data_IF_680153350693
#
_entry.id   IF_680153350693
#
_cell.length_a   1.000
_cell.length_b   1.000
_cell.length_c   1.000
_cell.angle_alpha   90.00
_cell.angle_beta   90.00
_cell.angle_gamma   90.00
#
_symmetry.space_group_name_H-M   'P 1'
#
loop_
_entity.id
_entity.type
_entity.pdbx_description
1 polymer ?
#
# COMPACT_ATOMS: atom_id res chain seq x y z
N UNK A 1 28.03 37.09 -0.68
CA UNK A 1 27.70 35.83 -1.20
C UNK A 1 27.01 35.64 0.25
N UNK A 2 25.47 35.39 0.00
CA UNK A 2 24.63 35.36 1.28
C UNK A 2 23.78 33.81 0.34
N UNK A 3 23.90 32.99 1.05
CA UNK A 3 24.00 31.48 1.29
C UNK A 3 22.40 31.35 1.77
N UNK A 4 21.36 31.11 0.73
CA UNK A 4 20.44 30.71 1.60
C UNK A 4 20.33 29.64 2.10
N UNK A 5 20.11 29.27 3.44
CA UNK A 5 19.70 28.41 4.37
C UNK A 5 17.92 28.28 4.52
N UNK A 6 18.10 27.70 3.49
CA UNK A 6 16.38 27.64 3.00
C UNK A 6 16.35 26.56 4.75
N UNK A 7 14.96 27.15 5.30
CA UNK A 7 14.44 26.11 6.62
C UNK A 7 14.41 24.74 6.27
N UNK A 8 14.72 23.98 6.88
CA UNK A 8 14.60 22.43 6.53
C UNK A 8 13.43 22.12 6.62
N UNK A 9 12.35 22.70 6.80
CA UNK A 9 10.75 22.79 7.17
C UNK A 9 10.23 23.10 5.40
N UNK A 10 10.97 24.41 5.09
CA UNK A 10 10.92 24.63 3.25
C UNK A 10 11.25 24.20 2.36
N UNK A 11 12.80 23.38 2.37
CA UNK A 11 13.06 21.98 1.73
C UNK A 11 12.37 20.87 1.48
N UNK A 12 12.04 20.18 3.08
CA UNK A 12 11.07 19.34 3.14
C UNK A 12 9.57 19.46 2.16
N UNK A 13 8.80 20.59 2.26
CA UNK A 13 7.48 20.89 1.94
C UNK A 13 7.79 20.69 -0.09
N UNK A 14 8.70 21.19 -0.01
CA UNK A 14 9.32 21.50 -1.77
C UNK A 14 9.61 19.82 -2.23
N UNK A 15 9.97 18.96 -1.25
CA UNK A 15 10.08 17.95 -1.91
C UNK A 15 9.19 17.58 -2.03
N UNK A 16 8.03 17.57 -0.66
CA UNK A 16 6.56 16.53 -1.12
C UNK A 16 6.06 17.10 -1.84
N UNK A 17 5.89 18.13 -2.39
CA UNK A 17 5.46 18.75 -3.61
C UNK A 17 5.67 18.57 -4.65
N UNK A 18 6.93 18.45 -5.44
CA UNK A 18 7.87 17.49 -6.41
C UNK A 18 7.08 16.15 -6.53
N UNK A 19 7.14 15.25 -5.24
CA UNK A 19 6.48 14.28 -5.07
C UNK A 19 4.90 14.25 -5.56
N UNK A 20 4.26 15.02 -5.03
CA UNK A 20 3.19 15.01 -5.28
C UNK A 20 2.55 15.34 -6.80
N UNK A 21 3.10 16.37 -7.53
CA UNK A 21 3.04 16.42 -8.58
C UNK A 21 3.06 15.39 -9.62
N UNK A 22 4.38 14.50 -9.14
CA UNK A 22 4.98 13.14 -9.99
C UNK A 22 3.67 12.52 -9.61
N UNK A 23 3.68 11.91 -8.42
CA UNK A 23 2.58 10.99 -7.98
C UNK A 23 0.64 11.11 -8.47
N UNK A 24 1.06 12.42 -8.72
CA UNK A 24 -0.61 13.24 -9.35
C UNK A 24 -0.82 12.57 -10.97
N UNK A 25 0.18 13.16 -11.93
CA UNK A 25 0.35 12.84 -12.98
C UNK A 25 0.37 11.01 -13.35
N UNK A 26 1.44 10.46 -12.11
CA UNK A 26 1.30 9.00 -12.46
C UNK A 26 -0.38 8.13 -12.25
N UNK A 27 -0.62 8.36 -10.77
CA UNK A 27 -1.75 8.35 -10.58
C UNK A 27 -3.32 8.53 -11.97
N UNK A 28 -3.19 9.68 -12.36
CA UNK A 28 -3.88 9.94 -13.50
C UNK A 28 -3.49 9.28 -14.73
N UNK A 29 -2.36 8.67 -15.23
CA UNK A 29 -2.34 7.67 -16.11
C UNK A 29 -2.39 6.51 -16.02
N UNK A 30 -2.46 5.96 -14.81
CA UNK A 30 -3.09 4.70 -14.23
C UNK A 30 -4.21 4.36 -14.38
N UNK A 31 -5.16 5.64 -13.63
CA UNK A 31 -6.40 5.54 -14.39
C UNK A 31 -7.22 5.47 -15.29
N UNK A 32 -6.55 6.76 -16.39
CA UNK A 32 -6.96 6.84 -17.56
C UNK A 32 -6.56 5.18 -18.37
N UNK A 33 -5.66 4.47 -18.07
CA UNK A 33 -5.63 3.43 -18.79
C UNK A 33 -6.94 2.13 -18.09
N UNK A 34 -6.73 1.85 -16.87
CA UNK A 34 -7.93 1.62 -15.99
C UNK A 34 -9.37 1.84 -16.73
N UNK A 35 -9.86 3.17 -16.86
CA UNK A 35 -10.84 3.82 -17.49
C UNK A 35 -11.19 3.53 -18.75
N UNK A 36 -9.74 3.15 -19.66
CA UNK A 36 -10.25 2.48 -21.07
C UNK A 36 -10.25 1.11 -21.36
N UNK A 37 -10.13 0.68 -20.03
CA UNK A 37 -10.10 -0.67 -20.34
C UNK A 37 -11.94 -1.54 -19.86
N UNK A 38 -12.47 -0.51 -19.44
CA UNK A 38 -13.50 -1.12 -18.56
C UNK A 38 -14.68 -0.36 -19.43
N UNK A 39 -15.85 -0.97 -19.07
CA UNK A 39 -17.17 -1.28 -20.16
C UNK A 39 -17.80 0.19 -20.24
N UNK A 40 -18.30 0.57 -21.27
CA UNK A 40 -18.39 1.94 -21.50
C UNK A 40 -19.50 2.04 -20.43
N UNK A 41 -20.55 1.30 -20.47
CA UNK A 41 -21.76 2.01 -19.96
C UNK A 41 -21.75 1.45 -18.29
N UNK A 42 -20.76 1.15 -17.21
CA UNK A 42 -20.01 0.90 -16.13
C UNK A 42 -19.19 2.08 -16.01
N UNK A 43 -18.67 2.80 -17.06
CA UNK A 43 -18.32 4.32 -16.96
C UNK A 43 -19.32 5.21 -16.23
N UNK A 44 -20.04 4.86 -17.43
CA UNK A 44 -21.26 6.37 -17.40
C UNK A 44 -22.07 6.09 -15.98
N UNK A 45 -22.53 4.70 -15.87
CA UNK A 45 -22.49 4.39 -13.99
C UNK A 45 -22.61 4.99 -12.91
N UNK A 46 -21.09 4.82 -13.44
CA UNK A 46 -20.04 5.08 -11.91
C UNK A 46 -20.04 6.54 -11.84
N UNK A 47 -19.31 7.78 -13.32
CA UNK A 47 -19.77 8.32 -12.70
C UNK A 47 -21.02 9.38 -12.23
N UNK A 48 -22.20 9.07 -12.70
CA UNK A 48 -23.82 9.11 -12.11
C UNK A 48 -23.51 8.55 -10.46
N UNK A 49 -23.22 7.97 -10.56
CA UNK A 49 -23.09 7.57 -9.06
C UNK A 49 -22.41 8.53 -8.33
N UNK A 50 -21.26 8.41 -8.38
CA UNK A 50 -20.20 9.81 -8.06
C UNK A 50 -20.73 10.83 -7.74
N UNK A 51 -21.29 11.39 -8.85
CA UNK A 51 -21.83 13.18 -8.55
C UNK A 51 -22.67 12.96 -7.75
N UNK A 52 -23.55 12.05 -7.63
CA UNK A 52 -24.67 12.00 -6.57
C UNK A 52 -24.16 11.41 -5.44
N UNK A 53 -23.06 10.77 -4.96
CA UNK A 53 -22.60 10.48 -3.67
C UNK A 53 -21.68 12.00 -3.11
N UNK A 54 -21.33 12.80 -4.06
CA UNK A 54 -20.49 13.47 -3.96
C UNK A 54 -21.78 14.62 -3.26
N UNK A 55 -22.75 14.71 -4.03
CA UNK A 55 -23.70 16.24 -3.85
C UNK A 55 -24.48 15.51 -2.45
N UNK A 56 -24.38 14.79 -2.64
CA UNK A 56 -25.27 14.28 -0.68
C UNK A 56 -24.43 13.93 0.42
N UNK A 57 -22.72 14.13 0.32
CA UNK A 57 -21.66 13.82 1.38
C UNK A 57 -22.43 14.11 2.54
N UNK A 58 -22.72 15.94 2.39
CA UNK A 58 -22.77 16.78 3.37
C UNK A 58 -23.77 16.07 4.07
N UNK A 59 -25.07 15.42 3.72
CA UNK A 59 -26.28 14.76 4.36
C UNK A 59 -26.07 13.39 5.34
N UNK A 60 -25.16 12.82 4.74
CA UNK A 60 -24.63 11.37 5.29
C UNK A 60 -23.29 11.31 4.75
N UNK A 61 -22.50 10.10 6.07
CA UNK A 61 -21.23 9.67 5.29
C UNK A 61 -21.69 8.91 4.61
N UNK A 62 -22.46 8.28 4.58
CA UNK A 62 -22.89 6.58 3.81
C UNK A 62 -22.87 6.88 2.33
N UNK A 63 -23.37 8.03 1.84
CA UNK A 63 -23.49 8.49 0.43
C UNK A 63 -21.67 8.09 -0.06
N UNK A 64 -20.42 8.11 0.73
CA UNK A 64 -19.31 7.98 0.08
C UNK A 64 -19.45 6.43 0.03
N UNK A 65 -19.69 5.69 0.56
CA UNK A 65 -19.45 3.90 0.10
C UNK A 65 -19.54 3.56 -1.24
N UNK A 66 -20.13 4.54 -2.23
CA UNK A 66 -19.41 3.90 -3.77
C UNK A 66 -17.67 3.46 -3.82
N UNK A 67 -17.29 3.98 -2.92
CA UNK A 67 -15.89 4.18 -3.06
C UNK A 67 -15.65 2.74 -2.21
N UNK A 68 -16.30 2.26 -1.47
CA UNK A 68 -16.30 0.90 -0.83
C UNK A 68 -16.04 -0.48 -1.33
N UNK A 69 -14.92 -1.21 -1.96
CA UNK A 69 -15.61 -2.72 -2.30
C UNK A 69 -16.36 -3.38 -1.90
N UNK A 70 -17.77 -3.57 -2.23
CA UNK A 70 -18.45 -4.26 -1.90
C UNK A 70 -18.53 -5.32 -2.85
N UNK A 71 -17.57 -6.68 -1.77
CA UNK A 71 -18.10 -8.34 -2.40
C UNK A 71 -18.45 -8.29 -1.62
N UNK A 72 -20.12 -9.01 -3.18
CA UNK A 72 -20.98 -9.69 -2.13
C UNK A 72 -20.54 -11.34 -2.31
N UNK A 73 -20.82 -11.49 -1.07
CA UNK A 73 -20.22 -12.91 -0.13
C UNK A 73 -20.51 -13.86 -1.31
N UNK A 74 -19.17 -14.47 -1.82
CA UNK A 74 -19.18 -15.77 -2.56
C UNK A 74 -19.19 -15.50 -4.24
N UNK A 75 -19.47 -14.25 -4.47
CA UNK A 75 -19.33 -13.78 -5.81
C UNK A 75 -17.92 -13.59 -6.04
N UNK A 76 -16.97 -13.07 -5.44
CA UNK A 76 -15.88 -13.31 -5.31
C UNK A 76 -14.98 -14.62 -5.98
N UNK A 77 -14.41 -14.53 -6.80
CA UNK A 77 -14.00 -15.52 -6.98
C UNK A 77 -12.69 -15.95 -6.04
N UNK A 78 -12.74 -16.92 -5.20
CA UNK A 78 -11.10 -17.25 -4.59
C UNK A 78 -10.38 -17.92 -5.23
N UNK A 79 -8.71 -17.40 -4.37
CA UNK A 79 -7.75 -17.77 -5.10
C UNK A 79 -7.90 -19.72 -5.76
N UNK A 80 -8.41 -19.89 -4.86
CA UNK A 80 -8.32 -21.60 -5.53
C UNK A 80 -8.97 -21.38 -6.99
N UNK A 81 -10.36 -20.68 -6.80
CA UNK A 81 -11.36 -21.00 -8.23
C UNK A 81 -10.65 -20.29 -8.92
N UNK A 82 -9.68 -19.19 -9.36
CA UNK A 82 -9.17 -18.32 -10.05
C UNK A 82 -7.75 -19.67 -10.23
N UNK A 83 -6.84 -19.71 -9.71
CA UNK A 83 -6.30 -21.10 -10.34
C UNK A 83 -7.09 -21.97 -10.66
N UNK A 84 -8.04 -22.60 -10.43
CA UNK A 84 -8.57 -23.77 -10.78
C UNK A 84 -8.97 -23.53 -12.53
N UNK A 85 -9.38 -21.98 -12.78
CA UNK A 85 -9.97 -21.59 -14.36
C UNK A 85 -8.61 -21.35 -14.95
N UNK A 86 -7.91 -20.55 -14.48
CA UNK A 86 -6.27 -20.86 -14.92
C UNK A 86 -5.90 -21.99 -15.54
N UNK A 87 -5.87 -23.00 -14.90
CA UNK A 87 -5.75 -24.37 -14.88
C UNK A 87 -6.09 -25.03 -16.51
N UNK A 88 -7.62 -24.79 -15.88
CA UNK A 88 -8.27 -25.44 -17.29
C UNK A 88 -8.47 -24.08 -18.87
N UNK A 89 -8.03 -23.17 -18.69
CA UNK A 89 -7.85 -22.45 -19.18
C UNK A 89 -6.95 -23.16 -20.58
N UNK A 90 -5.18 -23.49 -19.53
CA UNK A 90 -4.22 -24.00 -20.17
C UNK A 90 -4.33 -25.47 -20.87
N UNK A 91 -5.62 -25.94 -20.34
CA UNK A 91 -5.87 -27.39 -20.97
C UNK A 91 -6.46 -27.20 -22.34
N UNK A 92 -7.15 -26.59 -22.48
CA UNK A 92 -8.55 -26.15 -24.03
C UNK A 92 -7.60 -26.13 -25.05
N UNK A 93 -8.22 -26.49 -25.54
CA UNK A 93 -6.95 -26.95 -27.55
C UNK A 93 -7.66 -25.87 -28.01
N UNK A 94 -8.64 -25.40 -28.05
CA UNK A 94 -9.24 -24.38 -28.75
C UNK A 94 -8.49 -22.51 -28.14
N UNK A 95 -7.71 -22.42 -27.29
CA UNK A 95 -6.99 -21.47 -27.24
C UNK A 95 -6.28 -20.87 -28.13
N UNK A 96 -6.06 -19.55 -28.35
CA UNK A 96 -5.54 -18.91 -29.20
C UNK A 96 -4.04 -19.05 -29.03
N UNK A 97 -3.66 -19.15 -27.81
CA UNK A 97 -2.10 -19.00 -27.12
C UNK A 97 -1.64 -21.24 -27.31
N UNK A 98 -1.09 -20.83 -28.19
CA UNK A 98 -0.48 -22.37 -28.50
C UNK A 98 0.59 -22.23 -27.37
N UNK A 99 0.01 -22.96 -26.50
CA UNK A 99 1.18 -23.56 -25.23
C UNK A 99 2.25 -24.40 -25.78
N UNK A 100 3.23 -23.84 -25.97
CA UNK A 100 4.36 -24.81 -26.48
C UNK A 100 4.53 -25.85 -25.71
N UNK A 101 5.00 -27.30 -26.40
CA UNK A 101 4.77 -28.21 -25.97
C UNK A 101 6.17 -28.14 -24.29
N UNK A 102 5.09 -28.26 -23.16
CA UNK A 102 6.51 -28.15 -21.78
C UNK A 102 5.82 -27.00 -20.83
N UNK A 103 4.70 -26.70 -21.53
CA UNK A 103 4.46 -25.03 -20.82
C UNK A 103 3.10 -25.09 -19.40
N UNK A 104 2.83 -26.38 -19.35
CA UNK A 104 2.08 -27.10 -18.19
C UNK A 104 2.58 -26.58 -16.56
N UNK A 105 1.52 -25.84 -16.33
CA UNK A 105 1.81 -25.68 -14.85
C UNK A 105 2.11 -24.37 -14.44
N UNK A 106 2.19 -23.35 -15.84
CA UNK A 106 2.10 -21.84 -15.34
C UNK A 106 1.50 -20.91 -14.11
N UNK A 107 0.43 -21.65 -14.29
CA UNK A 107 -0.83 -21.25 -13.10
C UNK A 107 -0.45 -21.34 -11.57
N UNK A 108 0.19 -23.07 -11.63
CA UNK A 108 1.23 -23.20 -10.60
C UNK A 108 1.84 -22.31 -10.26
N UNK A 109 2.83 -21.99 -11.42
CA UNK A 109 4.08 -20.87 -11.13
C UNK A 109 3.88 -19.73 -10.45
N UNK A 110 2.78 -19.41 -10.99
CA UNK A 110 1.97 -17.84 -10.83
C UNK A 110 1.53 -17.96 -9.72
N UNK A 111 0.70 -18.66 -9.33
CA UNK A 111 0.04 -19.34 -7.85
C UNK A 111 1.72 -19.19 -6.99
N UNK A 112 2.29 -19.65 -7.44
CA UNK A 112 3.82 -19.83 -5.99
C UNK A 112 4.16 -18.38 -6.35
N UNK A 113 4.41 -17.16 -7.21
CA UNK A 113 4.75 -16.00 -7.16
C UNK A 113 4.30 -15.31 -6.05
N UNK A 114 2.64 -15.51 -5.87
CA UNK A 114 1.71 -14.67 -5.46
C UNK A 114 2.15 -15.13 -4.15
N UNK A 115 1.97 -16.01 -3.56
CA UNK A 115 2.99 -16.90 -2.17
C UNK A 115 4.01 -15.93 -1.51
N UNK A 116 4.75 -16.16 -2.44
CA UNK A 116 6.42 -15.36 -2.13
C UNK A 116 5.72 -13.76 -2.05
N UNK A 117 5.21 -12.87 -2.73
CA UNK A 117 4.98 -11.78 -2.37
C UNK A 117 4.01 -11.32 -1.11
N UNK A 118 2.77 -12.53 -0.76
CA UNK A 118 2.29 -12.17 -0.02
C UNK A 118 3.06 -12.37 1.60
N UNK A 119 3.99 -13.42 1.78
CA UNK A 119 5.36 -13.35 2.65
C UNK A 119 5.93 -12.41 2.79
N UNK A 120 6.76 -11.64 1.43
CA UNK A 120 7.53 -10.64 1.87
C UNK A 120 6.57 -9.11 2.22
N UNK A 121 5.41 -8.97 1.98
CA UNK A 121 4.32 -8.30 2.34
C UNK A 121 4.22 -8.56 3.96
N UNK A 122 3.72 -10.08 4.12
CA UNK A 122 3.69 -10.39 6.13
C UNK A 122 4.72 -10.16 6.55
N UNK A 123 6.30 -10.49 6.10
CA UNK A 123 7.38 -9.98 6.87
C UNK A 123 7.89 -8.53 7.16
N UNK A 124 7.25 -7.93 5.69
CA UNK A 124 7.30 -6.60 5.85
C UNK A 124 6.42 -5.73 7.17
N UNK A 125 5.32 -6.08 6.88
CA UNK A 125 4.22 -5.44 8.26
C UNK A 125 4.99 -6.06 9.39
N UNK A 126 5.28 -7.17 9.67
CA UNK A 126 5.94 -8.44 10.71
C UNK A 126 7.01 -7.09 11.65
N UNK A 127 8.20 -7.06 10.28
CA UNK A 127 9.58 -6.36 10.89
C UNK A 127 8.87 -4.99 11.12
N UNK A 128 8.45 -3.85 10.42
CA UNK A 128 7.73 -2.86 10.74
C UNK A 128 7.23 -2.61 12.42
N UNK A 129 6.25 -4.00 12.45
CA UNK A 129 5.51 -3.67 13.82
C UNK A 129 6.81 -4.11 15.32
N UNK A 130 8.04 -4.41 14.74
CA UNK A 130 8.93 -4.40 15.95
C UNK A 130 9.26 -3.40 16.79
N UNK A 131 9.35 -3.37 17.93
CA UNK A 131 9.13 -1.90 18.55
C UNK A 131 11.11 -1.46 18.54
N UNK A 132 11.55 -0.17 19.24
CA UNK A 132 12.99 -0.16 18.91
C UNK A 132 13.59 -0.71 19.41
N UNK A 133 13.59 -2.14 20.40
CA UNK A 133 14.68 -3.16 21.03
C UNK A 133 13.43 -4.29 20.70
N UNK A 134 13.46 -4.86 19.58
CA UNK A 134 12.84 -6.11 19.41
C UNK A 134 14.46 -7.37 19.94
N UNK A 135 13.28 -8.23 20.97
CA UNK A 135 13.72 -9.37 21.80
C UNK A 135 14.19 -10.66 20.67
N UNK A 136 15.37 -11.00 20.81
CA UNK A 136 16.35 -12.38 20.39
C UNK A 136 14.95 -13.21 19.84
N UNK A 137 14.19 -13.18 20.16
CA UNK A 137 13.04 -14.43 19.75
C UNK A 137 12.57 -13.57 18.73
N UNK A 138 12.14 -12.61 18.62
CA UNK A 138 11.59 -12.02 17.55
C UNK A 138 12.46 -11.48 16.39
N UNK A 139 13.92 -11.34 16.53
CA UNK A 139 14.69 -11.58 15.68
C UNK A 139 15.36 -12.50 14.78
N UNK A 140 15.04 -13.80 15.96
CA UNK A 140 15.39 -15.18 15.56
C UNK A 140 13.75 -15.94 14.56
N UNK A 141 13.10 -14.98 14.81
CA UNK A 141 11.43 -15.22 13.83
C UNK A 141 11.77 -14.74 12.35
N UNK A 142 11.84 -13.02 12.68
CA UNK A 142 12.76 -12.33 11.53
C UNK A 142 13.54 -13.10 10.98
N UNK A 143 14.51 -13.74 10.89
CA UNK A 143 15.44 -14.12 10.58
C UNK A 143 15.20 -15.82 9.90
N UNK A 144 14.44 -16.31 10.19
CA UNK A 144 13.50 -17.75 10.03
C UNK A 144 12.82 -17.43 9.16
N UNK A 145 12.00 -16.48 8.68
CA UNK A 145 11.32 -15.81 7.86
C UNK A 145 12.27 -15.49 6.34
N UNK A 146 13.03 -14.94 6.70
CA UNK A 146 13.67 -14.39 5.76
C UNK A 146 14.57 -15.49 5.12
N UNK A 147 15.00 -16.78 5.82
CA UNK A 147 15.58 -17.64 5.34
C UNK A 147 14.79 -18.07 4.16
N UNK A 148 13.71 -18.76 4.98
CA UNK A 148 12.41 -19.46 4.23
C UNK A 148 12.27 -18.76 2.65
N UNK A 149 11.95 -17.40 2.68
CA UNK A 149 11.73 -16.78 1.99
C UNK A 149 12.89 -16.75 0.40
N UNK A 150 14.07 -16.64 1.32
CA UNK A 150 14.92 -16.36 0.10
C UNK A 150 15.19 -18.27 -0.41
N UNK A 151 14.62 -19.16 0.49
CA UNK A 151 14.97 -20.48 -0.33
C UNK A 151 13.67 -20.29 -1.50
N UNK A 152 12.54 -20.19 -1.13
CA UNK A 152 11.64 -19.73 -2.17
C UNK A 152 11.45 -19.11 -3.46
N UNK A 153 12.10 -18.17 -3.07
CA UNK A 153 12.79 -16.97 -4.23
C UNK A 153 13.62 -17.93 -5.31
N UNK A 154 14.87 -18.32 -4.20
CA UNK A 154 15.81 -18.90 -4.95
C UNK A 154 15.18 -19.79 -6.20
N UNK A 155 14.03 -20.99 -5.40
CA UNK A 155 13.58 -22.08 -6.28
C UNK A 155 12.46 -21.67 -7.80
N UNK A 156 12.07 -20.48 -6.47
CA UNK A 156 10.73 -19.77 -8.38
C UNK A 156 11.63 -19.06 -9.14
N UNK A 157 13.45 -18.89 -9.09
CA UNK A 157 13.77 -18.07 -10.02
C UNK A 157 14.36 -19.19 -11.11
N UNK A 158 15.05 -20.54 -10.42
CA UNK A 158 15.42 -21.50 -10.81
C UNK A 158 14.56 -21.92 -11.78
N UNK A 159 12.84 -22.06 -11.65
CA UNK A 159 11.83 -22.63 -12.25
C UNK A 159 11.50 -21.66 -13.46
N UNK A 160 12.02 -20.21 -13.16
CA UNK A 160 11.28 -19.61 -14.54
C UNK A 160 11.92 -19.65 -15.86
N UNK A 161 13.13 -20.10 -16.53
CA UNK A 161 13.46 -20.20 -17.86
C UNK A 161 12.54 -21.57 -18.42
N UNK A 162 11.86 -22.20 -17.59
CA UNK A 162 10.68 -23.25 -17.81
C UNK A 162 9.52 -22.76 -18.47
N UNK A 163 9.16 -21.11 -17.90
CA UNK A 163 7.65 -20.95 -18.34
C UNK A 163 8.19 -19.37 -19.04
N UNK A 164 9.37 -18.88 -19.03
CA UNK A 164 9.43 -17.88 -19.76
C UNK A 164 10.04 -17.72 -20.96
N UNK A 165 10.90 -19.19 -21.27
CA UNK A 165 10.97 -19.42 -23.11
C UNK A 165 12.55 -18.67 -22.88
N UNK A 166 12.79 -18.14 -21.61
CA UNK A 166 14.20 -17.53 -21.88
C UNK A 166 15.31 -18.06 -21.24
N UNK A 167 16.40 -18.10 -21.88
CA UNK A 167 17.36 -18.49 -20.85
C UNK A 167 17.78 -17.42 -20.44
N UNK A 168 17.35 -17.52 -18.71
CA UNK A 168 18.26 -16.39 -18.12
C UNK A 168 19.85 -16.08 -17.73
N UNK A 169 20.59 -15.93 -18.79
CA UNK A 169 22.20 -16.07 -18.62
C UNK A 169 22.38 -15.10 -17.03
N UNK A 170 22.50 -16.50 -16.52
CA UNK A 170 22.86 -14.95 -15.28
C UNK A 170 24.41 -14.18 -15.18
N UNK A 171 24.94 -14.44 -16.58
CA UNK A 171 26.26 -13.89 -16.23
C UNK A 171 26.28 -12.67 -17.86
N UNK A 172 24.84 -12.75 -18.23
CA UNK A 172 24.57 -11.37 -19.13
C UNK A 172 24.90 -9.97 -18.31
N UNK A 173 25.71 -8.96 -18.63
CA UNK A 173 25.76 -7.78 -18.23
C UNK A 173 24.60 -6.80 -18.26
N UNK A 174 23.94 -7.11 -19.65
CA UNK A 174 22.68 -6.55 -20.33
C UNK A 174 20.92 -7.46 -19.57
N UNK A 175 21.35 -8.17 -19.14
CA UNK A 175 20.16 -8.79 -18.60
C UNK A 175 19.43 -8.08 -17.41
N UNK A 176 18.81 -7.28 -17.60
CA UNK A 176 17.85 -6.26 -16.85
C UNK A 176 17.71 -6.55 -14.97
N UNK A 177 19.17 -6.04 -14.65
CA UNK A 177 19.26 -6.19 -13.15
C UNK A 177 17.93 -5.83 -12.67
N UNK A 178 17.62 -6.80 -11.95
CA UNK A 178 16.41 -6.39 -10.83
C UNK A 178 16.89 -6.18 -9.28
N UNK A 179 17.30 -4.15 -9.51
CA UNK A 179 17.54 -3.66 -9.00
C UNK A 179 17.12 -4.38 -7.30
N UNK A 180 17.85 -5.08 -6.79
CA UNK A 180 17.49 -5.65 -5.40
C UNK A 180 17.79 -4.00 -4.86
N UNK A 181 16.34 -3.37 -4.41
CA UNK A 181 16.51 -1.96 -3.18
C UNK A 181 17.20 -2.82 -1.92
N UNK A 182 18.51 -2.70 -1.98
CA UNK A 182 19.24 -2.45 -1.27
C UNK A 182 17.52 -2.10 0.29
N UNK A 183 17.41 -3.16 0.90
CA UNK A 183 17.12 -2.56 2.46
C UNK A 183 17.64 -1.48 3.01
N UNK A 184 18.53 -0.62 2.85
CA UNK A 184 19.18 -0.49 3.64
C UNK A 184 19.26 1.03 2.32
N UNK A 185 18.99 2.00 2.56
CA UNK A 185 18.95 3.80 2.93
C UNK A 185 18.02 4.48 3.75
N UNK A 186 17.78 4.65 4.85
CA UNK A 186 17.85 5.88 5.41
C UNK A 186 17.19 5.10 7.11
N UNK A 187 18.67 4.97 7.99
CA UNK A 187 18.59 5.20 9.09
C UNK A 187 18.76 6.11 9.66
N UNK A 188 17.75 7.46 9.21
CA UNK A 188 17.86 8.93 9.86
C UNK A 188 18.52 8.73 11.39
N UNK A 189 19.58 9.26 12.02
CA UNK A 189 20.04 9.52 13.08
C UNK A 189 19.74 10.82 13.90
N UNK A 190 18.59 10.30 14.91
CA UNK A 190 17.47 11.10 15.50
C UNK A 190 18.46 11.77 16.73
N UNK A 191 20.30 11.74 16.64
CA UNK A 191 20.99 12.23 17.60
C UNK A 191 20.98 13.61 17.60
N UNK A 192 20.15 15.23 17.14
CA UNK A 192 20.02 16.10 17.70
C UNK A 192 19.38 16.27 18.08
N UNK A 193 18.52 16.54 19.23
CA UNK A 193 17.92 17.35 20.12
C UNK A 193 18.39 18.04 21.41
N UNK A 194 19.28 19.05 20.87
CA UNK A 194 19.74 20.07 22.18
C UNK A 194 18.74 20.31 23.08
N UNK A 195 19.04 19.74 24.24
CA UNK A 195 17.98 19.19 25.62
C UNK A 195 18.62 20.62 26.72
N UNK A 196 18.02 21.76 25.76
CA UNK A 196 17.94 23.46 25.94
C UNK A 196 17.33 23.57 27.44
N UNK A 197 17.86 23.01 28.69
CA UNK A 197 17.50 23.09 29.99
C UNK A 197 17.46 24.78 30.12
N UNK A 198 16.28 24.92 30.10
CA UNK A 198 15.88 26.26 30.95
C UNK A 198 15.21 26.13 32.53
N UNK A 199 15.89 26.32 33.19
CA UNK A 199 15.61 26.67 34.52
C UNK A 199 14.46 27.55 34.44
N UNK A 200 13.22 26.83 35.03
CA UNK A 200 12.35 28.63 35.29
C UNK A 200 12.81 29.32 36.42
N UNK A 201 11.85 30.93 36.30
CA UNK A 201 11.23 31.28 37.46
C UNK A 201 9.75 31.74 37.82
N UNK A 202 9.38 30.55 38.28
CA UNK A 202 8.33 31.25 39.10
C UNK A 202 7.67 32.65 39.53
N UNK A 203 6.28 32.83 38.61
CA UNK A 203 5.65 34.40 39.11
C UNK A 203 3.89 34.09 38.83
N UNK A 204 4.15 33.69 40.39
CA UNK A 204 2.94 34.19 40.80
C UNK A 204 1.35 34.00 40.49
N UNK A 205 0.70 33.23 41.46
CA UNK A 205 -1.19 33.36 41.76
C UNK A 205 -1.36 34.16 41.75
N UNK A 206 -2.70 34.28 41.21
CA UNK A 206 -3.85 35.29 41.17
C UNK A 206 -5.15 34.84 40.70
N UNK A 207 -6.09 34.06 41.95
CA UNK A 207 -7.41 34.40 41.09
C UNK A 207 -7.78 35.37 40.92
N UNK A 208 -9.07 35.17 40.04
CA UNK A 208 -9.69 36.43 40.03
C UNK A 208 -11.14 36.11 38.84
N UNK A 209 -12.71 36.10 39.51
CA UNK A 209 -14.01 36.07 38.62
C UNK A 209 -14.28 34.92 38.38
N UNK A 210 -15.40 34.04 39.08
CA UNK A 210 -16.85 34.11 38.30
C UNK A 210 -17.91 34.90 38.68
N UNK A 211 -18.85 35.58 38.63
CA UNK A 211 -20.04 34.95 38.75
C UNK A 211 -21.18 34.27 37.36
N UNK A 212 -21.79 33.78 37.10
CA UNK A 212 -22.60 33.34 38.55
C UNK A 212 -24.63 34.18 38.38
N UNK A 213 -25.36 32.79 38.46
CA UNK A 213 -26.52 32.90 38.48
C UNK A 213 -27.47 33.42 37.01
N UNK A 214 -28.30 32.68 36.67
CA UNK A 214 -29.64 32.10 37.28
C UNK A 214 -30.62 33.37 37.18
N UNK A 215 -31.95 32.64 35.97
CA UNK A 215 -33.25 32.53 36.26
C UNK A 215 -34.01 32.06 34.94
N UNK A 216 -34.64 30.87 34.70
CA UNK A 216 -35.75 31.07 34.93
C UNK A 216 -36.74 31.12 34.10
N UNK A 217 -38.07 30.22 33.53
CA UNK A 217 -38.16 28.55 33.38
C UNK A 217 -39.40 28.15 32.26
N UNK A 218 -39.34 27.20 32.51
CA UNK A 218 -41.22 26.73 31.78
C UNK A 218 -40.73 26.14 30.47
N UNK A 219 -41.59 25.04 29.55
CA UNK A 219 -42.19 24.08 30.08
C UNK A 219 -42.37 22.91 29.40
N UNK A 220 -42.15 21.14 29.45
CA UNK A 220 -43.00 20.36 29.09
C UNK A 220 -43.74 20.23 27.92
N UNK A 221 -43.32 18.95 27.45
CA UNK A 221 -44.02 17.83 27.01
C UNK A 221 -44.15 17.19 25.38
N UNK A 222 -43.43 16.35 25.45
CA UNK A 222 -44.22 15.46 24.42
C UNK A 222 -45.15 15.41 22.83
N UNK A 223 -44.67 15.32 22.21
CA UNK A 223 -45.75 14.34 21.25
C UNK A 223 -44.68 13.60 20.43
#
# INVERSE_FOLDING_TARGET
MHDRLACPVAKFLSRKLKEAIKGAAESKLAFDNLNETAQPDMVILWKEEEVIAHANRAEGPAAMDIYEVRLERGKSPTRKQQELCLLQAQNCPDHPVINPPGQQGAATWLATSLTIEESQISLSRDVKRLQMHPTDVQLLKVARCRDKLHTQITRFLEMAPTYLGVDVDVNDPDSPVIVHNSLNDNYEDYSDFDEDQNPGPDIHDASIFQPGANCHTTTIQHW
#
